data_IF_208989060837
#
_entry.id   IF_208989060837
#
_cell.length_a   1.000
_cell.length_b   1.000
_cell.length_c   1.000
_cell.angle_alpha   90.00
_cell.angle_beta   90.00
_cell.angle_gamma   90.00
#
_symmetry.space_group_name_H-M   'P 1'
#
loop_
_entity.id
_entity.type
_entity.pdbx_description
1 polymer ?
#
# COMPACT_ATOMS: atom_id res chain seq x y z
N UNK A 1 -5.52 0.15 -9.27
CA UNK A 1 -5.37 0.71 -8.10
C UNK A 1 -3.93 1.90 -7.98
N UNK A 2 -3.39 2.78 -7.35
CA UNK A 2 -2.54 3.74 -7.73
C UNK A 2 -1.82 3.90 -6.09
N UNK A 3 -0.83 3.92 -6.08
CA UNK A 3 -0.10 5.26 -5.12
C UNK A 3 -0.57 6.26 -4.41
N UNK A 4 -0.82 6.60 -3.56
CA UNK A 4 -1.95 7.46 -2.51
C UNK A 4 -0.53 8.66 -2.48
N UNK A 5 0.16 8.44 -1.84
CA UNK A 5 1.25 9.31 -0.85
C UNK A 5 2.61 9.26 -1.73
N UNK A 6 3.46 9.98 -0.98
CA UNK A 6 4.62 9.71 -1.10
C UNK A 6 5.32 10.62 -2.08
N UNK A 7 6.60 10.01 -2.82
CA UNK A 7 7.66 10.61 -3.80
C UNK A 7 6.72 10.23 -5.11
N UNK A 8 6.10 8.93 -5.10
CA UNK A 8 5.48 8.12 -6.30
C UNK A 8 4.23 7.97 -6.54
N UNK A 9 3.26 9.46 -6.11
CA UNK A 9 1.69 9.45 -5.78
C UNK A 9 1.26 9.86 -7.44
N UNK A 10 0.39 8.78 -7.28
CA UNK A 10 0.02 8.51 -8.52
C UNK A 10 0.28 7.46 -9.36
N UNK A 11 1.67 6.94 -9.29
CA UNK A 11 2.02 6.02 -9.87
C UNK A 11 0.72 4.58 -9.77
N UNK A 12 0.03 4.15 -11.17
CA UNK A 12 -0.27 3.30 -11.58
C UNK A 12 -0.09 1.57 -10.85
N UNK A 13 -0.34 0.69 -10.17
CA UNK A 13 -0.02 -0.40 -9.79
C UNK A 13 -0.11 -1.63 -11.32
N UNK A 14 0.39 -2.56 -11.33
CA UNK A 14 -0.53 -3.59 -11.50
C UNK A 14 -1.43 -4.08 -11.40
N UNK A 15 -2.57 -4.55 -12.40
CA UNK A 15 -3.94 -5.13 -12.31
C UNK A 15 -3.71 -6.01 -11.00
N UNK A 16 -5.06 -6.36 -10.50
CA UNK A 16 -5.47 -7.13 -9.44
C UNK A 16 -6.01 -8.36 -10.82
N UNK A 17 -5.48 -9.59 -10.10
CA UNK A 17 -5.69 -11.02 -11.35
C UNK A 17 -4.74 -11.06 -12.77
N UNK A 18 -3.75 -10.21 -13.26
CA UNK A 18 -3.33 -10.55 -14.02
C UNK A 18 -2.31 -12.24 -14.27
N UNK A 19 -3.53 -13.09 -14.65
CA UNK A 19 -3.20 -14.29 -14.72
C UNK A 19 -3.99 -15.15 -13.85
N UNK A 20 -4.69 -14.68 -13.21
CA UNK A 20 -6.48 -15.77 -12.94
C UNK A 20 -7.61 -14.37 -12.55
N UNK A 21 -8.19 -14.49 -13.38
CA UNK A 21 -9.45 -13.28 -13.71
C UNK A 21 -10.93 -14.04 -12.97
N UNK A 22 -10.70 -15.52 -12.56
CA UNK A 22 -11.59 -15.98 -11.65
C UNK A 22 -11.06 -15.84 -10.11
N UNK A 23 -9.97 -14.73 -10.00
CA UNK A 23 -9.69 -15.06 -8.66
C UNK A 23 -10.29 -13.72 -7.77
N UNK A 24 -11.19 -13.79 -7.08
CA UNK A 24 -12.34 -12.64 -6.37
C UNK A 24 -11.02 -12.29 -5.80
N UNK A 25 -10.37 -11.43 -5.76
CA UNK A 25 -9.01 -10.86 -4.99
C UNK A 25 -10.09 -9.38 -4.76
N UNK A 26 -10.45 -9.19 -3.35
CA UNK A 26 -10.71 -8.24 -2.96
C UNK A 26 -9.60 -7.30 -2.63
N UNK A 27 -9.19 -6.39 -3.66
CA UNK A 27 -8.47 -5.19 -3.30
C UNK A 27 -8.17 -4.52 -1.88
N UNK A 28 -7.21 -3.96 -1.34
CA UNK A 28 -7.38 -3.45 -0.58
C UNK A 28 -7.67 -1.87 -0.72
N UNK A 29 -8.70 -0.77 -0.34
CA UNK A 29 -9.28 0.02 -0.54
C UNK A 29 -8.24 0.79 -0.23
N UNK A 30 -8.37 2.06 -1.15
CA UNK A 30 -7.67 3.52 -1.31
C UNK A 30 -7.26 3.92 0.38
N UNK A 31 -9.09 4.10 0.99
CA UNK A 31 -9.19 4.63 2.04
C UNK A 31 -8.42 3.81 3.51
N UNK A 32 -8.32 2.48 3.44
CA UNK A 32 -7.52 1.64 4.02
C UNK A 32 -6.35 1.90 4.02
N UNK A 33 -5.40 1.79 3.12
CA UNK A 33 -3.82 2.28 3.15
C UNK A 33 -4.07 3.76 3.64
N UNK A 34 -4.68 4.54 3.19
CA UNK A 34 -4.79 5.72 4.44
C UNK A 34 -4.89 5.99 5.35
N UNK A 35 -5.77 5.19 5.60
CA UNK A 35 -5.97 5.12 7.43
C UNK A 35 -5.04 4.88 8.02
N UNK A 36 -4.34 3.12 7.37
CA UNK A 36 -3.24 2.68 8.00
C UNK A 36 -1.52 3.83 8.33
N UNK A 37 -1.18 4.34 6.53
CA UNK A 37 -0.18 5.42 7.10
C UNK A 37 -0.86 6.82 7.60
N UNK A 38 -1.90 7.20 7.60
CA UNK A 38 -2.09 8.54 8.75
C UNK A 38 -2.00 7.98 10.02
N UNK A 39 -2.26 6.52 10.40
CA UNK A 39 -1.42 6.19 11.96
C UNK A 39 -0.02 5.67 12.31
N UNK A 40 0.10 5.56 11.36
CA UNK A 40 1.84 5.19 11.21
C UNK A 40 2.40 6.64 11.10
N UNK A 41 2.28 7.62 10.74
CA UNK A 41 2.94 9.08 10.08
C UNK A 41 2.37 9.85 11.63
N UNK A 42 1.10 10.14 12.27
CA UNK A 42 0.55 10.75 12.57
C UNK A 42 0.62 10.03 14.36
N UNK A 43 0.78 8.85 14.48
CA UNK A 43 0.45 8.11 15.84
C UNK A 43 1.76 8.52 16.48
N UNK A 44 1.56 8.36 17.97
CA UNK A 44 2.19 9.14 19.25
C UNK A 44 3.53 8.70 19.09
N UNK A 45 4.13 7.63 18.37
CA UNK A 45 5.25 7.34 17.90
C UNK A 45 6.43 8.03 16.92
N UNK A 46 5.69 9.35 16.54
CA UNK A 46 6.42 10.44 15.37
C UNK A 46 6.02 9.36 13.72
N UNK A 47 6.98 9.75 12.80
CA UNK A 47 7.04 8.94 11.94
C UNK A 47 7.66 8.06 11.61
N UNK A 48 7.39 6.60 12.41
CA UNK A 48 8.78 5.21 12.40
C UNK A 48 8.66 4.68 10.58
N UNK A 49 8.01 4.92 9.68
CA UNK A 49 8.10 4.54 8.41
C UNK A 49 9.08 5.35 7.66
N UNK A 50 9.61 6.18 8.14
CA UNK A 50 10.74 7.14 7.46
C UNK A 50 11.90 6.14 7.34
N UNK A 51 12.25 5.62 6.18
CA UNK A 51 13.81 5.02 5.85
C UNK A 51 13.68 3.86 6.80
N UNK A 52 12.42 3.20 7.23
CA UNK A 52 12.31 2.10 7.84
C UNK A 52 12.39 0.46 7.03
N UNK A 53 12.86 -0.56 7.35
CA UNK A 53 12.93 -1.57 6.80
C UNK A 53 11.70 -1.93 6.79
N UNK A 54 10.78 -2.11 5.86
CA UNK A 54 9.20 -2.72 5.89
C UNK A 54 9.39 -3.95 4.87
N UNK A 55 8.58 -4.98 5.86
CA UNK A 55 8.52 -6.57 5.27
C UNK A 55 6.75 -6.49 5.43
N UNK A 56 6.67 -6.41 3.59
CA UNK A 56 5.10 -7.21 3.31
C UNK A 56 4.80 -8.41 2.83
N UNK A 57 4.70 -9.94 3.78
CA UNK A 57 4.55 -11.15 3.58
C UNK A 57 3.69 -11.44 2.85
N UNK A 58 2.67 -10.51 2.23
CA UNK A 58 1.29 -11.08 1.45
C UNK A 58 1.37 -9.74 0.31
N UNK A 59 2.64 -9.40 -0.10
CA UNK A 59 2.41 -7.97 -0.94
C UNK A 59 1.61 -8.08 -2.11
N UNK A 60 0.82 -9.06 -2.75
CA UNK A 60 0.22 -9.49 -3.81
C UNK A 60 0.49 -8.22 -5.08
N UNK A 61 -0.17 -7.21 -5.61
CA UNK A 61 0.28 -6.15 -6.13
C UNK A 61 1.66 -4.89 -5.81
N UNK A 62 1.95 -5.36 -4.97
CA UNK A 62 2.79 -4.44 -4.02
C UNK A 62 2.21 -2.78 -3.35
N UNK A 63 0.75 -3.03 -2.94
CA UNK A 63 0.05 -2.03 -3.06
C UNK A 63 0.44 -1.33 -1.79
N UNK A 64 0.57 -2.14 -1.01
CA UNK A 64 1.04 -1.79 1.19
C UNK A 64 2.53 -1.39 0.91
N UNK A 65 3.51 -2.55 0.05
CA UNK A 65 4.79 -2.17 0.29
C UNK A 65 5.28 -1.02 -0.50
N UNK A 66 4.55 -0.46 -1.47
CA UNK A 66 4.93 0.49 -2.06
C UNK A 66 4.90 1.61 -1.96
N UNK A 67 3.66 1.80 -1.01
CA UNK A 67 3.26 2.93 -0.52
C UNK A 67 3.76 3.50 1.02
N UNK A 68 5.09 3.08 1.34
CA UNK A 68 5.72 3.21 1.86
C UNK A 68 6.81 3.85 1.48
#
# INVERSE_FOLDING_TARGET
MRIIGGKRRGLKLAEVGAGDAAAHLRPTSDRVREAIFNLLMNGPYGNPVENARVLDLFAGTGALGLEA
#
